data_IF_521415054110
#
_entry.id   IF_521415054110
#
_cell.length_a   1.000
_cell.length_b   1.000
_cell.length_c   1.000
_cell.angle_alpha   90.00
_cell.angle_beta   90.00
_cell.angle_gamma   90.00
#
_symmetry.space_group_name_H-M   'P 1'
#
loop_
_entity.id
_entity.type
_entity.pdbx_description
1 polymer ?
#
# COMPACT_ATOMS: atom_id res chain seq x y z
N UNK A 1 -43.13 10.97 8.49
CA UNK A 1 -42.27 10.05 8.16
C UNK A 1 -41.66 10.53 7.48
N UNK A 2 -39.79 11.04 7.88
CA UNK A 2 -38.72 10.18 8.24
C UNK A 2 -38.56 9.86 7.03
N UNK A 3 -36.62 10.22 6.61
CA UNK A 3 -36.03 10.90 7.27
C UNK A 3 -34.57 11.27 5.99
N UNK A 4 -34.38 12.15 6.59
CA UNK A 4 -32.91 12.78 6.23
C UNK A 4 -31.32 11.82 6.47
N UNK A 5 -31.30 11.86 5.19
CA UNK A 5 -29.54 10.98 5.57
C UNK A 5 -28.74 12.08 5.01
N UNK A 6 -28.35 12.83 6.42
CA UNK A 6 -26.96 13.86 6.48
C UNK A 6 -25.66 13.02 6.02
N UNK A 7 -25.07 12.70 5.19
CA UNK A 7 -23.93 12.09 5.28
C UNK A 7 -22.81 12.74 6.00
N UNK A 8 -22.79 12.48 7.37
CA UNK A 8 -21.60 13.16 8.33
C UNK A 8 -20.29 12.59 7.80
N UNK A 9 -19.88 13.58 6.89
CA UNK A 9 -18.36 13.42 6.84
C UNK A 9 -17.50 14.62 7.89
N UNK A 10 -17.58 14.04 9.21
CA UNK A 10 -17.13 14.43 10.25
C UNK A 10 -15.85 13.59 10.30
N UNK A 11 -14.60 13.71 9.34
CA UNK A 11 -13.54 13.38 9.48
C UNK A 11 -12.32 14.21 10.65
N UNK A 12 -11.76 13.07 11.35
CA UNK A 12 -11.67 14.32 12.92
C UNK A 12 -10.34 14.91 12.05
N UNK A 13 -10.54 16.57 12.48
CA UNK A 13 -9.58 17.69 12.69
C UNK A 13 -8.54 16.90 13.50
N UNK A 14 -7.78 16.39 12.95
CA UNK A 14 -6.63 15.47 13.92
C UNK A 14 -5.19 16.51 12.91
N UNK A 15 -4.21 17.34 13.92
CA UNK A 15 -3.25 17.89 13.44
C UNK A 15 -2.33 17.55 12.12
N UNK A 16 -2.03 18.47 11.25
CA UNK A 16 -1.46 18.45 10.20
C UNK A 16 -0.37 17.27 9.91
N UNK A 17 -0.62 16.00 9.79
CA UNK A 17 0.64 15.64 9.65
C UNK A 17 1.07 15.70 8.08
N UNK A 18 2.50 15.83 7.95
CA UNK A 18 3.26 16.03 6.92
C UNK A 18 2.85 15.46 5.63
N UNK A 19 2.25 16.58 4.39
CA UNK A 19 1.75 16.30 3.21
C UNK A 19 3.01 15.29 2.40
N UNK A 20 3.18 14.28 2.40
CA UNK A 20 4.23 14.22 1.11
C UNK A 20 3.82 14.70 0.11
N UNK A 21 4.30 15.46 -0.77
CA UNK A 21 3.60 16.36 -1.87
C UNK A 21 4.95 15.29 -2.85
N UNK A 22 3.96 14.57 -3.54
CA UNK A 22 5.07 13.58 -4.58
C UNK A 22 5.41 15.05 -5.51
N UNK A 23 6.93 15.31 -5.76
CA UNK A 23 7.41 16.69 -6.20
C UNK A 23 6.81 17.00 -7.94
N UNK A 24 6.73 15.62 -8.72
CA UNK A 24 5.99 15.79 -9.53
C UNK A 24 4.60 15.15 -10.05
N UNK A 25 3.83 14.33 -8.85
CA UNK A 25 2.59 14.16 -9.11
C UNK A 25 1.44 15.28 -9.12
N UNK A 26 1.65 16.66 -8.21
CA UNK A 26 0.89 17.68 -8.39
C UNK A 26 -0.30 17.89 -7.41
N UNK A 27 -0.67 16.43 -6.57
CA UNK A 27 -0.97 16.07 -5.67
C UNK A 27 -0.83 15.85 -4.60
N UNK A 28 -1.23 16.45 -2.79
CA UNK A 28 -0.65 15.72 -1.47
C UNK A 28 -1.10 14.23 -1.31
N UNK A 29 -0.24 13.23 -1.40
CA UNK A 29 -0.60 12.21 -0.63
C UNK A 29 -0.02 11.97 0.52
N UNK A 30 -1.19 11.04 1.18
CA UNK A 30 -1.20 10.64 2.85
C UNK A 30 -1.26 9.38 2.34
N UNK A 31 -1.14 8.70 1.72
CA UNK A 31 -0.72 7.04 1.58
C UNK A 31 -0.05 6.64 -0.06
N UNK A 32 0.03 5.66 0.23
CA UNK A 32 0.65 4.88 -1.35
C UNK A 32 0.11 4.80 -2.52
N UNK A 33 1.13 5.06 -3.43
CA UNK A 33 0.14 5.64 -4.64
C UNK A 33 1.31 4.54 -5.55
N UNK A 34 0.23 3.71 -6.60
CA UNK A 34 0.84 3.48 -8.01
C UNK A 34 1.94 3.10 -7.57
N UNK A 35 3.14 4.47 -8.20
CA UNK A 35 4.74 3.86 -8.29
C UNK A 35 5.18 3.79 -6.89
N UNK A 36 4.47 3.59 -5.82
CA UNK A 36 5.15 3.88 -4.93
C UNK A 36 6.42 2.92 -4.16
N UNK A 37 6.19 1.63 -4.43
CA UNK A 37 6.80 0.24 -4.12
C UNK A 37 8.42 0.63 -5.23
N UNK A 38 8.09 0.58 -6.55
CA UNK A 38 9.36 0.71 -7.33
C UNK A 38 10.11 1.88 -6.98
N UNK A 39 9.57 3.13 -6.45
CA UNK A 39 10.34 4.38 -5.86
C UNK A 39 11.14 3.86 -4.97
N UNK A 40 10.60 3.05 -3.85
CA UNK A 40 11.07 2.96 -2.81
C UNK A 40 12.42 1.68 -3.32
N UNK A 41 11.52 0.62 -4.18
CA UNK A 41 12.89 -0.24 -4.08
C UNK A 41 13.95 0.58 -4.72
N UNK A 42 13.91 1.21 -5.41
CA UNK A 42 15.14 1.84 -6.33
C UNK A 42 15.96 2.75 -5.26
N UNK A 43 15.46 3.12 -4.66
CA UNK A 43 16.10 4.12 -3.32
C UNK A 43 16.29 5.39 -3.95
N UNK A 44 14.85 6.09 -4.71
CA UNK A 44 14.77 7.20 -5.12
C UNK A 44 13.68 8.02 -4.48
N UNK A 45 13.66 8.22 -3.27
CA UNK A 45 12.42 9.17 -3.07
C UNK A 45 12.59 10.12 -2.73
N UNK A 46 13.45 10.63 -2.54
CA UNK A 46 14.39 12.31 -2.75
C UNK A 46 13.78 12.90 -3.65
N UNK A 47 14.38 12.08 -5.19
CA UNK A 47 13.54 12.81 -6.44
C UNK A 47 11.81 12.77 -6.55
N UNK A 48 11.24 11.96 -6.00
CA UNK A 48 10.13 11.83 -5.88
C UNK A 48 9.08 12.33 -4.93
N UNK A 49 9.94 12.52 -3.93
CA UNK A 49 8.89 13.34 -2.70
C UNK A 49 10.24 14.49 -2.01
N UNK A 50 9.12 14.97 -1.73
CA UNK A 50 9.59 16.79 -1.16
C UNK A 50 10.00 16.60 0.79
N UNK A 51 9.88 15.26 1.32
CA UNK A 51 10.22 14.95 2.27
C UNK A 51 9.97 13.82 2.86
N UNK A 52 11.15 12.49 2.39
CA UNK A 52 10.42 11.25 3.13
C UNK A 52 10.69 11.16 4.35
N UNK A 53 10.00 10.80 5.10
CA UNK A 53 9.44 10.14 6.46
C UNK A 53 10.74 9.03 7.16
N UNK A 54 10.95 9.24 8.27
CA UNK A 54 11.40 7.94 8.96
C UNK A 54 10.77 6.63 8.61
N UNK A 55 9.51 6.49 8.54
CA UNK A 55 8.42 5.37 7.95
C UNK A 55 8.67 4.64 6.67
N UNK A 56 9.44 6.55 5.62
CA UNK A 56 9.21 5.72 4.24
C UNK A 56 10.56 5.02 3.84
N UNK A 57 11.36 5.38 4.86
CA UNK A 57 12.72 4.67 4.71
C UNK A 57 12.89 3.54 5.73
N UNK A 58 11.77 3.01 6.42
CA UNK A 58 11.42 2.14 6.95
C UNK A 58 10.92 0.82 5.64
N UNK A 59 10.10 1.28 5.09
CA UNK A 59 8.83 0.83 4.36
C UNK A 59 10.33 0.33 3.40
N UNK A 60 11.16 1.38 2.77
CA UNK A 60 12.18 1.02 1.79
C UNK A 60 13.12 -0.44 2.07
N UNK A 61 13.42 -0.35 3.30
CA UNK A 61 14.52 -1.04 3.81
C UNK A 61 13.81 -2.69 4.38
N UNK A 62 12.49 -2.89 4.13
CA UNK A 62 12.12 -3.66 4.67
C UNK A 62 11.46 -4.47 3.17
N UNK A 63 11.07 -3.72 1.95
CA UNK A 63 11.27 -3.93 1.14
C UNK A 63 12.15 -4.83 0.33
N UNK A 64 13.80 -4.13 0.50
CA UNK A 64 14.78 -4.43 0.63
C UNK A 64 15.27 -5.59 1.16
N UNK A 65 14.69 -5.71 2.22
CA UNK A 65 15.36 -7.25 2.99
C UNK A 65 14.31 -8.21 2.50
N UNK A 66 13.20 -8.15 2.05
CA UNK A 66 12.23 -9.19 1.28
C UNK A 66 12.82 -9.32 0.32
N UNK A 67 13.14 -8.44 -1.11
CA UNK A 67 13.65 -8.98 -2.37
C UNK A 67 15.04 -9.92 -2.05
N UNK A 68 15.81 -9.41 -1.21
CA UNK A 68 17.06 -9.86 -0.92
C UNK A 68 16.95 -11.63 -0.48
N UNK A 69 15.88 -11.65 0.62
CA UNK A 69 15.71 -12.91 0.88
C UNK A 69 14.96 -13.52 -0.40
N UNK A 70 13.95 -13.27 -0.93
CA UNK A 70 13.36 -14.36 -2.19
C UNK A 70 14.56 -14.44 -2.88
N UNK A 71 15.66 -13.46 -3.56
CA UNK A 71 16.54 -14.11 -4.25
C UNK A 71 17.74 -15.15 -3.64
N UNK A 72 18.11 -14.63 -2.66
CA UNK A 72 19.05 -15.89 -2.20
C UNK A 72 18.80 -16.86 -1.61
N UNK A 73 17.10 -17.06 -1.71
CA UNK A 73 16.44 -18.36 -1.55
C UNK A 73 16.57 -19.10 -2.88
N UNK A 74 16.31 -18.33 -4.02
CA UNK A 74 16.01 -18.88 -5.33
C UNK A 74 14.24 -18.92 -5.35
N UNK A 75 14.33 -17.76 -4.69
CA UNK A 75 12.16 -17.78 -4.95
C UNK A 75 11.46 -19.08 -3.75
N UNK A 76 12.97 -20.03 -3.27
CA UNK A 76 11.87 -20.68 -2.40
C UNK A 76 11.66 -20.59 -0.93
N UNK A 77 11.67 -19.68 -0.58
CA UNK A 77 11.69 -19.32 1.12
C UNK A 77 10.83 -18.10 0.94
N UNK A 78 10.06 -17.79 1.82
CA UNK A 78 10.04 -16.22 2.69
C UNK A 78 10.98 -15.83 3.74
N UNK A 79 11.32 -14.89 3.90
CA UNK A 79 11.74 -13.97 5.27
C UNK A 79 11.07 -13.99 5.82
N UNK A 80 9.53 -14.14 5.86
CA UNK A 80 8.44 -14.07 6.61
C UNK A 80 7.83 -15.44 7.15
N UNK A 81 7.98 -15.61 8.63
CA UNK A 81 7.00 -16.99 9.37
C UNK A 81 5.52 -16.68 9.06
N UNK A 82 4.90 -17.72 8.37
CA UNK A 82 3.90 -18.13 7.99
C UNK A 82 3.51 -17.34 6.64
N UNK A 83 4.15 -16.56 5.47
CA UNK A 83 4.23 -16.17 4.19
C UNK A 83 3.84 -17.51 3.47
N UNK A 84 2.89 -17.69 2.93
CA UNK A 84 3.14 -19.10 1.48
C UNK A 84 2.66 -19.09 0.67
N UNK A 85 3.29 -19.23 -0.24
CA UNK A 85 2.70 -19.28 -1.76
C UNK A 85 1.40 -18.75 -1.71
N UNK A 86 1.18 -17.99 -2.97
CA UNK A 86 -0.43 -17.42 -3.46
C UNK A 86 -0.76 -18.31 -3.65
N UNK A 87 -2.29 -19.21 -3.81
CA UNK A 87 -3.09 -17.77 -2.84
C UNK A 87 -3.51 -17.92 -1.20
N UNK A 88 -2.69 -18.76 -0.77
CA UNK A 88 -2.41 -19.69 0.74
C UNK A 88 -2.68 -18.20 1.34
N UNK A 89 -1.92 -16.88 1.14
CA UNK A 89 -2.21 -15.98 1.85
C UNK A 89 -1.17 -14.66 1.21
N UNK A 90 -1.21 -13.35 1.87
CA UNK A 90 -0.88 -12.43 1.16
C UNK A 90 -0.17 -11.61 2.47
N UNK A 91 1.44 -11.08 2.28
CA UNK A 91 2.02 -10.12 3.31
C UNK A 91 2.03 -8.89 3.08
N UNK A 92 0.98 -8.66 3.70
CA UNK A 92 0.76 -6.97 3.83
C UNK A 92 1.84 -5.65 4.53
N UNK A 93 2.93 -5.09 3.93
CA UNK A 93 4.01 -4.31 4.51
C UNK A 93 3.41 -3.26 4.85
N UNK A 94 3.56 -2.77 5.93
CA UNK A 94 2.85 -1.79 6.49
C UNK A 94 4.04 -1.27 6.89
N UNK A 95 4.32 0.35 7.38
CA UNK A 95 4.77 1.13 8.22
C UNK A 95 5.66 0.44 9.49
N UNK A 96 5.24 -0.32 10.31
CA UNK A 96 5.59 -0.64 11.35
C UNK A 96 5.86 -2.31 11.41
N UNK A 97 5.23 -2.86 10.79
CA UNK A 97 5.44 -4.92 10.75
C UNK A 97 4.62 -4.87 8.83
N UNK A 98 4.65 -6.58 9.08
CA UNK A 98 4.42 -7.05 7.90
C UNK A 98 3.53 -8.18 8.64
N UNK A 99 2.22 -7.87 7.90
CA UNK A 99 1.02 -8.98 8.66
C UNK A 99 1.01 -9.49 7.32
N UNK A 100 0.36 -10.97 8.28
CA UNK A 100 -0.16 -11.94 7.10
C UNK A 100 -1.82 -11.98 6.68
N UNK A 101 -1.98 -11.86 5.68
CA UNK A 101 -3.54 -11.68 5.54
C UNK A 101 -3.95 -12.65 4.77
N UNK A 102 -5.28 -13.08 4.94
CA UNK A 102 -6.23 -13.67 3.78
C UNK A 102 -7.11 -13.16 3.64
N UNK A 103 -7.76 -13.65 1.72
CA UNK A 103 -8.65 -13.03 1.38
C UNK A 103 -8.82 -11.18 1.04
N UNK A 104 -7.64 -10.79 1.34
CA UNK A 104 -7.57 -9.42 1.32
C UNK A 104 -8.51 -8.64 0.22
N UNK A 105 -9.44 -7.71 0.48
CA UNK A 105 -10.82 -7.29 -0.11
C UNK A 105 -11.16 -8.13 -0.86
N UNK A 106 -11.54 -9.29 -0.46
CA UNK A 106 -12.30 -10.52 -1.03
C UNK A 106 -13.37 -9.95 -1.53
N UNK A 107 -14.40 -9.41 -0.82
CA UNK A 107 -15.70 -8.87 -1.00
C UNK A 107 -15.75 -7.78 -1.82
N UNK A 108 -14.70 -7.05 -1.91
CA UNK A 108 -14.97 -5.88 -3.26
C UNK A 108 -14.32 -6.05 -4.32
N UNK A 109 -13.10 -7.42 -4.23
CA UNK A 109 -12.83 -7.92 -5.44
C UNK A 109 -14.09 -8.76 -6.22
N UNK A 110 -15.11 -9.31 -5.71
CA UNK A 110 -16.08 -10.18 -5.65
C UNK A 110 -17.51 -9.32 -6.56
N UNK A 111 -17.17 -8.10 -5.64
CA UNK A 111 -18.56 -6.71 -6.29
C UNK A 111 -17.43 -6.29 -7.75
N UNK A 112 -16.83 -5.95 -7.41
CA UNK A 112 -16.42 -5.35 -8.87
C UNK A 112 -16.20 -6.52 -10.24
N UNK A 113 -15.84 -7.67 -9.91
CA UNK A 113 -15.74 -9.07 -11.33
C UNK A 113 -17.16 -8.58 -11.16
N UNK A 114 -18.35 -9.04 -10.08
CA UNK A 114 -19.41 -9.58 -10.85
C UNK A 114 -20.18 -8.61 -11.05
N UNK A 115 -19.78 -7.49 -11.54
CA UNK A 115 -20.89 -6.08 -12.15
C UNK A 115 -19.92 -5.70 -13.35
N UNK A 116 -18.69 -6.53 -13.73
CA UNK A 116 -18.23 -5.88 -15.13
C UNK A 116 -17.03 -4.82 -14.96
N UNK A 117 -16.58 -4.42 -13.95
CA UNK A 117 -16.36 -3.18 -13.35
C UNK A 117 -14.51 -3.77 -13.51
N UNK A 118 -13.94 -4.69 -13.75
CA UNK A 118 -12.29 -5.46 -13.88
C UNK A 118 -12.10 -4.09 -15.04
N UNK A 119 -12.24 -3.85 -16.14
CA UNK A 119 -11.89 -2.65 -16.86
C UNK A 119 -11.50 -1.53 -16.30
N UNK A 120 -11.85 -1.20 -14.94
CA UNK A 120 -11.75 -0.01 -14.41
C UNK A 120 -10.66 -0.28 -13.24
N UNK A 121 -10.13 -1.59 -13.49
CA UNK A 121 -9.61 -1.69 -11.70
C UNK A 121 -8.17 -1.31 -12.50
N UNK A 122 -7.63 -0.72 -13.81
CA UNK A 122 -6.44 -0.05 -14.27
C UNK A 122 -6.23 1.23 -14.50
N UNK A 123 -7.62 1.91 -14.67
CA UNK A 123 -7.60 3.44 -14.93
C UNK A 123 -7.38 4.45 -13.33
N UNK A 124 -5.64 4.83 -12.89
CA UNK A 124 -5.89 5.44 -11.98
C UNK A 124 -4.25 6.14 -12.75
#
# INVERSE_FOLDING_TARGET
MHSRIQSETQFFKSKPLLKAISKNLGYPSSYAFHPWDAIAFFDHMEHYIESPTTNDYIFRDELHRMVRAFVRSGGKRSPIPGWEQFPKNIALITRDNVTIIQNYHQDKCSFWKENGFEDYAWVS
#
